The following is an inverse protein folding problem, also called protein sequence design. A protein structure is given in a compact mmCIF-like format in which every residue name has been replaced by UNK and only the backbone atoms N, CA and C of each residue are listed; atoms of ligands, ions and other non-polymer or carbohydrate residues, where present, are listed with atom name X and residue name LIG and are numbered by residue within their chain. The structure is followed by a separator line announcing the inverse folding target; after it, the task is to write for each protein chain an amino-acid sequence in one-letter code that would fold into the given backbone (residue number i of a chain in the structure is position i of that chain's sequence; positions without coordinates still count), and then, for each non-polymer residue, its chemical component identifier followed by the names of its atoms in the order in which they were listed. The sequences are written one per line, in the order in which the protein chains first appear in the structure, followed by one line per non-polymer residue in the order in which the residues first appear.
data_IF_550838675862
#
_entry.id   IF_550838675862
#
_cell.length_a   1.000
_cell.length_b   1.000
_cell.length_c   1.000
_cell.angle_alpha   90.00
_cell.angle_beta   90.00
_cell.angle_gamma   90.00
#
_symmetry.space_group_name_H-M   'P 1'
#
loop_
_entity.id
_entity.type
_entity.pdbx_description
1 polymer ?
#
# COMPACT_ATOMS: atom_id res chain seq x y z
N UNK A 1 -7.66 -23.22 41.87
CA UNK A 1 -7.71 -24.10 40.77
C UNK A 1 -7.76 -23.33 39.62
N UNK A 2 -8.61 -22.34 39.19
CA UNK A 2 -8.19 -21.66 37.98
C UNK A 2 -7.79 -21.22 37.21
N UNK A 3 -6.49 -20.81 38.37
CA UNK A 3 -5.12 -19.78 37.25
C UNK A 3 -4.41 -20.85 36.94
N UNK A 4 -4.61 -21.73 37.22
CA UNK A 4 -3.09 -23.50 36.89
C UNK A 4 -3.22 -23.65 35.58
N UNK A 5 -5.10 -23.56 35.40
CA UNK A 5 -5.43 -24.45 33.61
C UNK A 5 -5.36 -23.51 32.56
N UNK A 6 -4.96 -22.13 32.91
CA UNK A 6 -4.89 -21.23 31.91
C UNK A 6 -3.64 -20.92 31.71
N UNK A 7 -3.00 -21.32 32.70
CA UNK A 7 -1.21 -21.08 32.40
C UNK A 7 -0.87 -22.31 31.36
N UNK A 8 -1.56 -23.52 31.66
CA UNK A 8 -1.31 -24.92 30.72
C UNK A 8 -1.99 -24.17 29.37
N UNK A 9 -3.12 -23.84 29.39
CA UNK A 9 -3.95 -23.70 27.87
C UNK A 9 -2.60 -22.23 26.77
N UNK A 10 -2.85 -20.74 27.63
CA UNK A 10 -2.07 -20.61 26.87
C UNK A 10 -0.08 -21.16 26.25
N UNK A 11 -0.12 -21.83 26.74
CA UNK A 11 1.51 -22.57 26.65
C UNK A 11 1.00 -23.34 25.02
N UNK A 12 0.28 -24.13 25.53
CA UNK A 12 -0.18 -24.84 23.88
C UNK A 12 -0.94 -23.89 23.03
N UNK A 13 -1.21 -22.90 23.33
CA UNK A 13 -1.56 -22.37 22.17
C UNK A 13 -0.66 -21.13 21.31
N UNK A 14 0.56 -20.79 22.22
CA UNK A 14 2.17 -20.37 21.29
C UNK A 14 2.09 -21.45 20.17
N UNK A 15 2.68 -22.52 20.08
CA UNK A 15 3.16 -23.37 19.43
C UNK A 15 2.18 -23.60 18.14
N UNK A 16 1.08 -23.49 18.37
CA UNK A 16 -0.30 -23.51 17.35
C UNK A 16 0.31 -22.31 16.45
N UNK A 17 0.29 -21.41 17.04
CA UNK A 17 0.17 -19.75 16.50
C UNK A 17 1.39 -19.65 15.63
N UNK A 18 2.67 -19.98 15.77
CA UNK A 18 3.64 -20.02 15.78
C UNK A 18 3.57 -20.51 14.22
N UNK A 19 3.25 -22.10 14.12
CA UNK A 19 3.24 -22.60 12.50
C UNK A 19 2.35 -21.76 11.71
N UNK A 20 1.19 -21.83 12.20
CA UNK A 20 0.23 -21.03 11.04
C UNK A 20 1.46 -19.59 10.55
N UNK A 21 2.03 -18.98 11.25
CA UNK A 21 2.72 -17.45 10.74
C UNK A 21 3.77 -18.28 10.12
N UNK A 22 4.47 -19.23 10.45
CA UNK A 22 5.70 -19.89 9.75
C UNK A 22 5.32 -20.17 8.42
N UNK A 23 4.04 -21.34 8.09
CA UNK A 23 3.45 -21.64 7.07
C UNK A 23 2.86 -20.15 6.31
N UNK A 24 2.71 -19.46 6.46
CA UNK A 24 2.21 -18.01 6.06
C UNK A 24 3.09 -17.28 5.61
N UNK A 25 4.35 -17.10 6.08
CA UNK A 25 5.25 -16.67 5.75
C UNK A 25 6.10 -17.17 4.08
N UNK A 26 6.34 -19.06 4.54
CA UNK A 26 7.03 -19.51 3.67
C UNK A 26 5.80 -19.45 2.40
N UNK A 27 4.94 -19.63 2.56
CA UNK A 27 4.01 -19.26 1.64
C UNK A 27 4.03 -18.18 0.74
N UNK A 28 4.39 -16.85 1.45
CA UNK A 28 4.21 -15.59 0.82
C UNK A 28 5.98 -15.74 -0.05
N UNK A 29 6.99 -16.33 0.49
CA UNK A 29 7.99 -16.23 0.05
C UNK A 29 8.04 -17.26 -1.33
N UNK A 30 7.32 -18.33 -1.16
CA UNK A 30 7.53 -19.18 -2.27
C UNK A 30 6.43 -18.69 -3.68
N UNK A 31 5.46 -17.84 -2.96
CA UNK A 31 4.79 -16.81 -4.63
C UNK A 31 5.57 -15.84 -5.01
N UNK A 32 6.30 -15.11 -4.00
CA UNK A 32 7.50 -14.31 -4.46
C UNK A 32 8.45 -14.62 -5.39
N UNK A 33 8.98 -16.03 -5.38
CA UNK A 33 9.56 -16.26 -5.81
C UNK A 33 9.33 -17.07 -7.44
N UNK A 34 8.26 -17.56 -7.15
CA UNK A 34 7.67 -18.10 -8.49
C UNK A 34 7.69 -16.71 -9.37
N UNK A 35 6.94 -15.58 -8.68
CA UNK A 35 6.71 -14.70 -9.76
C UNK A 35 7.85 -13.94 -10.12
N UNK A 36 9.09 -14.17 -9.48
CA UNK A 36 10.32 -13.59 -9.51
C UNK A 36 10.96 -14.33 -10.72
N UNK A 37 10.85 -15.74 -10.77
CA UNK A 37 11.41 -16.22 -12.10
C UNK A 37 10.60 -16.29 -13.23
N UNK A 38 9.20 -15.83 -12.99
CA UNK A 38 8.51 -16.31 -14.43
C UNK A 38 8.45 -14.64 -14.98
N UNK A 39 8.87 -13.12 -14.04
CA UNK A 39 9.47 -12.26 -14.69
C UNK A 39 10.34 -12.12 -15.12
N UNK A 40 11.65 -12.87 -14.83
CA UNK A 40 13.10 -13.11 -15.22
C UNK A 40 13.28 -14.22 -16.12
N UNK A 41 12.27 -14.89 -16.35
CA UNK A 41 12.05 -15.40 -17.72
C UNK A 41 12.33 -14.66 -19.15
N UNK A 42 11.93 -14.45 -19.34
CA UNK A 42 11.62 -12.96 -20.56
C UNK A 42 12.68 -12.43 -21.12
N UNK A 43 13.41 -11.96 -19.92
CA UNK A 43 14.48 -11.33 -19.65
C UNK A 43 15.97 -11.78 -19.59
N UNK A 44 15.89 -13.03 -19.20
CA UNK A 44 16.93 -13.99 -19.99
C UNK A 44 17.04 -14.53 -21.33
N UNK A 45 15.71 -15.14 -21.79
CA UNK A 45 15.73 -15.52 -23.20
C UNK A 45 15.97 -14.23 -23.97
N UNK A 46 15.53 -12.82 -24.02
CA UNK A 46 15.70 -12.18 -24.53
C UNK A 46 17.02 -11.76 -24.42
N UNK A 47 17.95 -11.82 -23.38
CA UNK A 47 19.44 -11.59 -23.58
C UNK A 47 20.34 -12.54 -23.86
N UNK A 48 19.74 -13.73 -24.35
CA UNK A 48 20.39 -14.96 -24.69
C UNK A 48 19.99 -15.09 -26.20
N UNK A 49 19.17 -14.36 -26.85
CA UNK A 49 18.54 -14.23 -28.33
C UNK A 49 19.48 -12.93 -28.47
N UNK A 50 19.61 -11.71 -28.07
CA UNK A 50 20.09 -10.94 -28.48
C UNK A 50 21.71 -11.10 -28.66
N UNK A 51 22.28 -11.84 -27.31
CA UNK A 51 24.01 -12.82 -27.43
C UNK A 51 23.98 -13.35 -29.12
N UNK A 52 22.94 -13.98 -29.34
CA UNK A 52 23.50 -15.31 -30.56
C UNK A 52 22.91 -15.22 -31.84
N UNK A 53 22.52 -14.22 -32.27
CA UNK A 53 21.72 -13.32 -33.01
C UNK A 53 22.96 -12.57 -33.52
N UNK A 54 23.39 -12.78 -34.98
CA UNK A 54 24.31 -12.28 -35.43
C UNK A 54 22.90 -10.63 -36.53
N UNK A 55 22.66 -10.36 -35.76
CA UNK A 55 22.06 -8.55 -36.41
C UNK A 55 22.64 -8.41 -37.43
N UNK A 56 22.50 -8.50 -38.78
CA UNK A 56 22.62 -7.98 -39.50
C UNK A 56 22.33 -6.22 -39.66
N UNK A 57 23.13 -5.54 -39.18
CA UNK A 57 22.54 -4.21 -38.98
C UNK A 57 22.29 -3.27 -40.03
N UNK A 58 21.81 -3.24 -41.23
CA UNK A 58 21.58 -3.01 -42.34
C UNK A 58 20.00 -3.41 -42.37
N UNK A 59 19.52 -4.31 -41.27
CA UNK A 59 17.67 -4.35 -41.46
C UNK A 59 17.19 -3.21 -39.97
N UNK A 60 17.02 -2.16 -40.76
CA UNK A 60 16.54 -1.29 -39.48
C UNK A 60 15.26 -2.00 -38.76
N UNK A 61 14.43 -2.27 -39.65
CA UNK A 61 12.89 -2.96 -38.94
C UNK A 61 13.22 -4.16 -37.52
N UNK A 62 14.35 -4.86 -38.32
CA UNK A 62 14.32 -6.09 -37.30
C UNK A 62 15.24 -5.71 -35.89
N UNK A 63 16.24 -4.59 -35.86
CA UNK A 63 16.71 -3.76 -34.96
C UNK A 63 15.76 -3.00 -34.10
N UNK A 64 14.73 -2.40 -34.88
CA UNK A 64 13.25 -1.52 -33.65
C UNK A 64 12.51 -2.88 -33.08
N UNK A 65 12.16 -3.64 -33.77
CA UNK A 65 11.75 -5.28 -33.40
C UNK A 65 12.16 -5.28 -31.86
N UNK A 66 13.47 -6.38 -32.25
CA UNK A 66 14.65 -6.58 -30.73
C UNK A 66 14.75 -5.45 -29.69
N UNK A 67 14.42 -4.08 -30.09
CA UNK A 67 14.57 -2.63 -29.31
C UNK A 67 13.18 -2.77 -28.61
N UNK A 68 11.79 -3.31 -29.05
CA UNK A 68 11.19 -2.62 -28.72
C UNK A 68 10.68 -4.57 -27.44
N UNK A 69 11.44 -5.74 -28.03
CA UNK A 69 11.08 -6.57 -27.34
C UNK A 69 11.77 -6.40 -25.60
N UNK A 70 13.17 -6.01 -25.94
CA UNK A 70 13.85 -5.47 -25.15
C UNK A 70 12.81 -4.74 -24.39
N UNK A 71 12.77 -3.63 -24.33
CA UNK A 71 11.63 -2.67 -24.02
C UNK A 71 10.76 -2.83 -22.74
N UNK A 72 10.18 -3.89 -23.60
CA UNK A 72 8.94 -4.83 -22.87
C UNK A 72 9.77 -5.88 -21.99
N UNK A 73 10.62 -6.64 -22.10
CA UNK A 73 11.12 -7.29 -21.28
C UNK A 73 11.84 -6.60 -19.89
N UNK A 74 12.22 -5.30 -20.12
CA UNK A 74 12.76 -4.26 -18.81
C UNK A 74 11.37 -3.77 -18.08
N UNK A 75 10.33 -3.64 -18.86
CA UNK A 75 9.58 -3.30 -18.14
C UNK A 75 8.87 -4.25 -16.91
N UNK A 76 9.05 -5.64 -17.48
CA UNK A 76 8.63 -6.58 -16.72
C UNK A 76 9.58 -6.99 -15.44
N UNK A 77 10.62 -6.52 -15.90
CA UNK A 77 11.90 -6.57 -14.33
C UNK A 77 11.68 -5.62 -13.45
N UNK A 78 11.30 -4.20 -13.69
CA UNK A 78 10.81 -3.23 -13.23
C UNK A 78 9.64 -3.39 -12.22
N UNK A 79 8.49 -4.32 -12.84
CA UNK A 79 7.10 -4.61 -12.28
C UNK A 79 7.38 -5.61 -11.23
N UNK A 80 8.42 -6.59 -11.36
CA UNK A 80 9.04 -7.50 -10.26
C UNK A 80 8.84 -6.66 -8.69
N UNK A 81 9.78 -5.45 -8.82
CA UNK A 81 10.21 -4.45 -8.16
C UNK A 81 8.64 -3.84 -7.09
N UNK A 82 7.64 -3.54 -7.98
CA UNK A 82 6.64 -3.25 -7.53
C UNK A 82 5.48 -4.03 -6.75
N UNK A 83 5.42 -5.38 -8.00
CA UNK A 83 5.07 -6.80 -7.07
C UNK A 83 5.32 -7.22 -5.65
N UNK A 84 6.58 -7.24 -5.65
CA UNK A 84 7.12 -7.54 -4.34
C UNK A 84 6.37 -6.39 -3.33
N UNK A 85 6.20 -5.26 -3.84
CA UNK A 85 5.33 -4.28 -2.48
C UNK A 85 4.37 -4.88 -2.40
N UNK A 86 3.02 -5.14 -3.22
CA UNK A 86 1.75 -5.52 -3.46
C UNK A 86 1.81 -7.05 -2.69
N UNK A 87 2.52 -7.81 -3.00
CA UNK A 87 2.82 -9.12 -2.46
C UNK A 87 2.84 -8.72 -0.53
N UNK A 88 3.59 -8.01 -0.65
CA UNK A 88 3.77 -7.78 0.69
C UNK A 88 2.68 -7.52 1.65
N UNK A 89 1.56 -6.28 0.84
CA UNK A 89 0.60 -5.39 1.23
C UNK A 89 -0.40 -6.77 1.38
N UNK A 90 -0.76 -7.26 0.22
CA UNK A 90 -2.04 -8.33 0.23
C UNK A 90 -1.24 -9.11 1.19
N UNK A 91 -0.29 -10.30 1.22
CA UNK A 91 0.12 -11.24 2.36
C UNK A 91 -0.01 -11.28 3.78
N UNK A 92 0.04 -9.88 4.19
CA UNK A 92 0.09 -9.43 5.66
C UNK A 92 -1.16 -9.40 6.11
N UNK A 93 -2.20 -10.06 6.33
CA UNK A 93 -3.57 -10.04 6.59
C UNK A 93 -3.39 -9.46 8.06
N UNK A 94 -2.25 -9.27 8.95
CA UNK A 94 -2.18 -8.66 10.11
C UNK A 94 -1.69 -6.98 9.83
N UNK A 95 -1.12 -6.88 8.42
CA UNK A 95 -0.77 -5.76 8.06
C UNK A 95 -1.69 -4.64 7.31
N UNK A 96 -2.41 -5.60 6.49
CA UNK A 96 -4.54 -5.26 6.37
C UNK A 96 -5.04 -4.17 7.42
N UNK A 97 -5.19 -5.42 8.24
CA UNK A 97 -5.76 -4.96 9.58
C UNK A 97 -5.10 -3.85 10.27
N UNK A 98 -3.93 -3.63 10.52
CA UNK A 98 -3.65 -2.36 11.14
C UNK A 98 -3.26 -1.42 9.90
N UNK A 99 -3.31 -1.06 8.82
CA UNK A 99 -3.61 -0.21 7.84
C UNK A 99 -4.58 0.08 7.87
N UNK A 100 -5.64 -0.23 7.87
CA UNK A 100 -7.36 -0.43 7.68
C UNK A 100 -7.63 0.26 9.10
N UNK A 101 -7.15 0.02 9.94
CA UNK A 101 -7.34 0.59 11.44
C UNK A 101 -6.88 2.04 11.46
N UNK A 102 -5.48 1.96 10.74
CA UNK A 102 -4.73 3.60 10.66
C UNK A 102 -5.86 4.67 9.79
N UNK A 103 -5.77 3.76 8.83
CA UNK A 103 -6.57 4.67 7.38
C UNK A 103 -8.01 5.17 8.05
N UNK A 104 -8.49 4.12 8.77
CA UNK A 104 -10.09 4.12 9.35
C UNK A 104 -9.83 5.66 10.66
N UNK A 105 -9.08 5.23 11.41
CA UNK A 105 -8.59 6.47 12.21
C UNK A 105 -8.31 7.34 11.59
N UNK A 106 -7.34 7.99 10.81
CA UNK A 106 -7.25 9.11 9.90
C UNK A 106 -8.22 9.59 9.04
N UNK A 107 -9.07 8.72 8.21
CA UNK A 107 -10.09 9.26 7.92
C UNK A 107 -10.95 9.73 9.00
N UNK A 108 -11.34 8.95 9.91
CA UNK A 108 -12.50 9.54 10.91
C UNK A 108 -11.64 11.30 11.68
N UNK A 109 -10.47 11.10 11.69
CA UNK A 109 -10.12 12.36 12.57
C UNK A 109 -10.11 13.61 11.52
N UNK A 110 -9.95 12.98 10.22
CA UNK A 110 -10.21 14.24 9.05
C UNK A 110 -11.71 14.67 8.88
N UNK A 111 -12.48 13.70 8.89
CA UNK A 111 -14.23 14.10 8.82
C UNK A 111 -14.69 14.71 10.04
N UNK A 112 -14.22 14.43 11.13
CA UNK A 112 -14.35 15.24 12.96
C UNK A 112 -14.01 16.49 12.81
N UNK A 113 -12.96 17.07 11.84
CA UNK A 113 -12.28 18.37 12.11
C UNK A 113 -13.37 19.41 11.14
N UNK A 114 -13.71 19.07 9.88
CA UNK A 114 -14.40 19.45 9.31
C UNK A 114 -16.10 19.70 9.44
N UNK A 115 -16.73 18.71 10.12
CA UNK A 115 -17.71 18.73 11.26
C UNK A 115 -17.59 20.07 11.78
N UNK A 116 -16.58 20.05 12.94
CA UNK A 116 -16.59 21.07 13.86
C UNK A 116 -16.51 22.87 13.72
N UNK A 117 -16.31 22.88 12.47
CA UNK A 117 -15.52 24.12 11.99
C UNK A 117 -17.10 25.07 11.35
N UNK A 118 -17.75 23.45 11.03
CA UNK A 118 -19.59 23.68 10.43
C UNK A 118 -20.15 24.24 11.55
N UNK A 119 -19.70 24.09 12.85
CA UNK A 119 -20.70 23.84 14.16
C UNK A 119 -20.77 25.17 15.05
N UNK A 120 -19.72 26.32 14.25
CA UNK A 120 -19.17 27.65 14.72
C UNK A 120 -20.29 28.57 13.82
N UNK A 121 -21.43 28.24 13.94
CA UNK A 121 -22.24 29.69 13.66
C UNK A 121 -21.49 31.03 14.31
N UNK A 122 -21.44 31.99 13.78
CA UNK A 122 -20.86 33.37 13.85
C UNK A 122 -22.30 33.83 14.96
N UNK A 123 -21.51 33.69 16.23
CA UNK A 123 -22.19 34.68 17.04
C UNK A 123 -21.66 35.85 17.61
N UNK A 124 -20.33 36.00 16.90
CA UNK A 124 -19.99 37.30 17.13
C UNK A 124 -20.32 38.42 16.15
N UNK A 125 -21.48 38.61 15.63
CA UNK A 125 -21.40 39.98 14.51
C UNK A 125 -22.74 40.38 15.32
N UNK A 126 -22.90 40.53 16.55
CA UNK A 126 -24.10 41.81 17.03
C UNK A 126 -23.64 42.83 17.78
N UNK A 127 -22.92 43.62 16.89
CA UNK A 127 -22.54 45.20 16.62
C UNK A 127 -24.08 45.81 18.08
N UNK A 128 -23.31 46.67 19.16
CA UNK A 128 -24.52 47.01 20.23
C UNK A 128 -24.96 48.22 19.28
N UNK A 129 -26.00 48.36 18.75
CA UNK A 129 -26.63 49.49 18.16
C UNK A 129 -27.10 50.94 19.42
N UNK A 130 -25.90 51.69 19.36
CA UNK A 130 -25.69 52.77 20.79
C UNK A 130 -26.83 53.75 20.21
N UNK A 131 -28.06 53.56 21.05
CA UNK A 131 -29.25 54.38 20.54
C UNK A 131 -28.51 56.00 21.09
N UNK A 132 -28.62 56.98 20.24
CA UNK A 132 -28.41 57.80 20.14
C UNK A 132 -30.13 58.78 20.24
N UNK A 133 -30.69 59.31 21.77
CA UNK A 133 -32.11 59.98 21.55
C UNK A 133 -31.70 60.76 22.79
N UNK A 134 -32.12 62.52 22.64
CA UNK A 134 -32.10 63.78 23.76
C UNK A 134 -30.90 64.65 23.58
N UNK A 135 -31.22 65.31 22.66
CA UNK A 135 -32.67 66.25 22.56
C UNK A 135 -33.07 66.91 23.86
N UNK A 136 -32.41 67.88 24.14
CA UNK A 136 -33.50 68.94 25.16
C UNK A 136 -32.29 70.12 25.68
N UNK A 137 -32.10 70.73 24.87
CA UNK A 137 -33.00 72.10 25.27
C UNK A 137 -31.81 73.20 26.47
N UNK A 138 -31.70 74.29 25.41
CA UNK A 138 -31.41 75.74 26.14
C UNK A 138 -30.84 76.15 25.03
#
# INVERSE_FOLDING_TARGET
MAYRNVRHLIRRQIPVVRRRLDRQLTAMVLLRVAFLVSCMLPYVVQRIYAQNAIVNRNDFIRVAVEQLIANIAILFVYSNYAWSFYIFLISSTRFRRQVKHVLIKECWRRIKTTTNESIRPQTNAVAPISHVSSVEAD
#
